data_IF_174008732090
#
_entry.id   IF_174008732090
#
_cell.length_a   1.000
_cell.length_b   1.000
_cell.length_c   1.000
_cell.angle_alpha   90.00
_cell.angle_beta   90.00
_cell.angle_gamma   90.00
#
_symmetry.space_group_name_H-M   'P 1'
#
loop_
_entity.id
_entity.type
_entity.pdbx_description
1 polymer ?
#
# COMPACT_ATOMS: atom_id res chain seq x y z
N UNK A 1 -16.45 29.64 -25.11
CA UNK A 1 -15.63 28.91 -25.79
C UNK A 1 -14.08 28.87 -25.17
N UNK A 2 -12.98 29.96 -24.95
CA UNK A 2 -11.96 30.12 -24.19
C UNK A 2 -12.12 29.32 -23.22
N UNK A 3 -12.83 29.13 -22.11
CA UNK A 3 -12.91 28.05 -20.76
C UNK A 3 -13.36 27.30 -21.05
N UNK A 4 -13.82 26.60 -22.33
CA UNK A 4 -14.17 25.09 -22.06
C UNK A 4 -12.63 24.42 -22.23
N UNK A 5 -11.80 24.46 -23.05
CA UNK A 5 -10.53 23.68 -23.08
C UNK A 5 -9.89 23.97 -22.09
N UNK A 6 -9.71 24.83 -21.46
CA UNK A 6 -9.13 24.44 -20.01
C UNK A 6 -9.58 23.96 -18.93
N UNK A 7 -11.33 24.10 -19.06
CA UNK A 7 -11.59 23.53 -17.79
C UNK A 7 -11.34 22.02 -18.01
N UNK A 8 -11.73 21.40 -19.54
CA UNK A 8 -11.63 20.40 -19.82
C UNK A 8 -10.38 19.42 -19.86
N UNK A 9 -9.42 20.04 -19.53
CA UNK A 9 -7.75 19.92 -19.36
C UNK A 9 -8.32 19.87 -18.40
N UNK A 10 -8.40 20.42 -16.91
CA UNK A 10 -8.42 20.50 -15.69
C UNK A 10 -9.00 18.97 -15.45
N UNK A 11 -10.13 18.99 -15.37
CA UNK A 11 -11.34 17.60 -15.45
C UNK A 11 -10.48 16.13 -15.94
N UNK A 12 -10.05 16.20 -16.97
CA UNK A 12 -8.68 15.35 -17.36
C UNK A 12 -7.68 14.88 -16.23
N UNK A 13 -6.92 16.17 -15.87
CA UNK A 13 -5.89 15.76 -15.41
C UNK A 13 -6.43 15.27 -13.85
N UNK A 14 -7.80 16.42 -13.14
CA UNK A 14 -8.23 15.48 -12.17
C UNK A 14 -8.58 13.80 -12.32
N UNK A 15 -8.63 13.44 -13.33
CA UNK A 15 -9.43 12.18 -13.19
C UNK A 15 -8.18 11.21 -13.37
N UNK A 16 -6.82 11.85 -13.63
CA UNK A 16 -5.90 10.77 -13.96
C UNK A 16 -5.30 10.69 -12.50
N UNK A 17 -5.54 11.73 -11.92
CA UNK A 17 -4.71 12.27 -10.06
C UNK A 17 -5.65 11.15 -9.75
N UNK A 18 -6.58 10.88 -9.46
CA UNK A 18 -7.62 10.18 -9.07
C UNK A 18 -7.30 8.84 -9.44
N UNK A 19 -7.50 8.59 -10.42
CA UNK A 19 -6.46 6.94 -11.09
C UNK A 19 -5.39 6.60 -10.17
N UNK A 20 -4.04 7.51 -10.51
CA UNK A 20 -3.05 7.48 -9.79
C UNK A 20 -3.17 7.26 -8.31
N UNK A 21 -4.02 7.86 -7.34
CA UNK A 21 -4.16 8.02 -5.75
C UNK A 21 -5.13 6.63 -5.93
N UNK A 22 -5.98 6.07 -6.56
CA UNK A 22 -6.69 4.83 -6.54
C UNK A 22 -5.85 3.32 -6.41
N UNK A 23 -4.91 3.60 -7.34
CA UNK A 23 -3.66 2.50 -7.99
C UNK A 23 -3.06 2.53 -6.44
N UNK A 24 -2.21 3.81 -6.36
CA UNK A 24 -1.67 3.78 -5.18
C UNK A 24 -2.31 3.17 -3.96
N UNK A 25 -3.23 3.56 -3.60
CA UNK A 25 -3.87 2.92 -2.30
C UNK A 25 -4.09 1.71 -2.69
N UNK A 26 -4.96 1.19 -3.71
CA UNK A 26 -5.20 -0.20 -3.85
C UNK A 26 -4.01 -1.21 -3.74
N UNK A 27 -3.00 -0.82 -3.86
CA UNK A 27 -1.43 -1.43 -3.90
C UNK A 27 -0.69 -1.77 -2.65
N UNK A 28 -1.29 -0.23 -2.05
CA UNK A 28 -0.74 -0.27 -0.76
C UNK A 28 -1.64 -1.66 0.37
N UNK A 29 -2.83 -1.67 -0.16
CA UNK A 29 -3.53 -2.30 0.54
C UNK A 29 -3.35 -3.90 0.21
N UNK A 30 -3.07 -4.40 -1.00
CA UNK A 30 -2.72 -5.11 -1.20
C UNK A 30 -1.30 -5.94 -0.84
N UNK A 31 -0.15 -4.62 -0.62
CA UNK A 31 0.92 -5.35 -0.15
C UNK A 31 0.26 -5.42 1.46
N UNK A 32 -0.03 -4.75 2.10
CA UNK A 32 -0.24 -4.83 3.94
C UNK A 32 -1.22 -5.88 3.94
N UNK A 33 -2.07 -6.54 3.04
CA UNK A 33 -2.32 -7.96 3.33
C UNK A 33 -1.43 -9.03 3.32
N UNK A 34 -0.98 -9.08 1.87
CA UNK A 34 0.73 -9.67 1.95
C UNK A 34 1.14 -10.03 2.80
N UNK A 35 1.97 -8.72 3.56
CA UNK A 35 2.69 -9.01 4.61
C UNK A 35 2.07 -9.87 5.47
N UNK A 36 0.68 -9.03 6.20
CA UNK A 36 -0.17 -9.52 7.05
C UNK A 36 0.03 -11.10 7.52
N UNK A 37 -0.64 -11.76 6.04
CA UNK A 37 -0.67 -13.18 6.25
C UNK A 37 0.75 -13.49 6.48
N UNK A 38 1.50 -13.51 6.01
CA UNK A 38 3.20 -13.69 5.69
C UNK A 38 3.67 -13.90 7.45
N UNK A 39 3.02 -12.90 7.90
CA UNK A 39 3.47 -12.45 9.28
C UNK A 39 2.87 -12.77 10.03
N UNK A 40 1.43 -13.13 10.20
CA UNK A 40 0.79 -14.33 10.83
C UNK A 40 0.79 -15.81 10.65
N UNK A 41 1.52 -16.19 9.50
CA UNK A 41 1.69 -17.65 9.57
C UNK A 41 2.60 -18.24 10.41
N UNK A 42 2.01 -19.34 10.84
CA UNK A 42 2.72 -20.02 11.36
C UNK A 42 4.13 -20.19 11.52
N UNK A 43 5.20 -20.14 12.66
CA UNK A 43 6.96 -19.83 12.79
C UNK A 43 7.10 -18.68 11.89
N UNK A 44 6.39 -17.70 11.66
CA UNK A 44 6.85 -16.46 10.79
C UNK A 44 6.91 -15.25 11.59
N UNK A 45 7.61 -14.40 11.35
CA UNK A 45 8.10 -13.29 12.06
C UNK A 45 6.92 -12.28 11.65
N UNK A 46 7.31 -11.00 12.42
CA UNK A 46 7.24 -9.79 11.74
C UNK A 46 7.74 -9.20 10.67
N UNK A 47 9.10 -9.20 10.82
CA UNK A 47 10.49 -9.02 9.79
C UNK A 47 9.74 -10.16 8.36
N UNK A 48 9.32 -11.00 8.42
CA UNK A 48 9.13 -11.68 6.94
C UNK A 48 8.05 -11.22 6.62
N UNK A 49 6.68 -10.48 7.18
CA UNK A 49 5.39 -10.12 7.03
C UNK A 49 6.38 -8.70 6.16
N UNK A 50 7.13 -7.51 6.97
CA UNK A 50 7.44 -6.33 6.39
C UNK A 50 8.01 -6.78 4.57
N UNK A 51 9.20 -7.50 4.80
CA UNK A 51 9.64 -8.03 4.14
C UNK A 51 8.39 -8.70 2.29
N UNK A 52 7.71 -9.42 2.90
CA UNK A 52 6.50 -9.76 1.93
C UNK A 52 5.97 -8.54 1.26
N UNK A 53 5.54 -7.80 2.26
CA UNK A 53 4.67 -6.49 1.87
C UNK A 53 5.74 -5.68 0.59
N UNK A 54 6.67 -5.67 1.54
CA UNK A 54 7.56 -4.59 0.53
C UNK A 54 8.36 -5.79 -1.10
N UNK A 55 8.59 -6.70 -0.76
CA UNK A 55 8.54 -7.38 -2.11
C UNK A 55 7.41 -7.55 -2.79
N UNK A 56 6.12 -7.43 -2.31
CA UNK A 56 5.16 -7.30 -3.37
C UNK A 56 5.00 -6.46 -4.24
N UNK A 57 5.09 -5.27 -3.55
CA UNK A 57 5.72 -4.07 -4.22
C UNK A 57 6.17 -3.89 -5.34
N UNK A 58 7.77 -4.26 -4.93
CA UNK A 58 8.59 -3.93 -5.95
C UNK A 58 8.29 -5.03 -7.07
N UNK A 59 7.61 -6.47 -7.00
CA UNK A 59 7.39 -7.44 -7.74
C UNK A 59 6.31 -7.15 -8.80
N UNK A 60 5.29 -5.99 -8.50
CA UNK A 60 4.04 -5.56 -9.19
C UNK A 60 4.52 -4.44 -10.21
N UNK A 61 5.79 -4.30 -9.66
CA UNK A 61 6.30 -2.64 -10.79
C UNK A 61 5.84 -1.40 -10.04
N UNK A 62 5.67 -1.76 -8.58
CA UNK A 62 4.87 -0.35 -7.94
C UNK A 62 5.77 0.94 -7.38
N UNK A 63 7.34 0.78 -7.64
CA UNK A 63 7.96 1.79 -7.48
C UNK A 63 7.15 2.98 -7.75
N UNK A 64 6.97 2.81 -9.41
CA UNK A 64 6.67 4.56 -9.77
C UNK A 64 5.03 4.57 -9.11
N UNK A 65 4.59 4.08 -8.82
CA UNK A 65 2.97 4.32 -8.29
C UNK A 65 2.88 4.39 -6.82
N UNK A 66 3.74 4.08 -6.13
CA UNK A 66 3.85 4.32 -4.89
C UNK A 66 5.32 4.36 -3.97
N UNK A 67 5.94 5.93 -3.99
CA UNK A 67 7.06 6.04 -3.32
C UNK A 67 7.16 6.32 -2.23
N UNK A 68 8.62 6.65 -1.52
CA UNK A 68 8.78 6.75 -0.46
C UNK A 68 7.98 5.50 0.63
N UNK A 69 7.98 4.46 0.61
CA UNK A 69 7.84 3.23 0.92
C UNK A 69 7.88 3.29 2.27
N UNK A 70 7.46 2.91 3.21
CA UNK A 70 7.95 2.66 4.57
C UNK A 70 6.89 1.78 4.87
N UNK A 71 6.93 0.25 5.68
CA UNK A 71 6.65 -0.76 6.45
C UNK A 71 6.88 -0.76 7.58
N UNK A 72 5.66 -0.85 8.27
CA UNK A 72 5.77 -1.08 9.85
C UNK A 72 5.25 -2.80 9.83
N UNK A 73 5.76 -3.34 10.69
CA UNK A 73 5.03 -5.04 11.41
C UNK A 73 4.87 -4.81 12.44
N UNK A 74 4.29 -5.96 13.07
CA UNK A 74 3.83 -6.11 14.46
C UNK A 74 3.41 -7.37 14.32
N UNK A 75 4.03 -8.26 14.97
CA UNK A 75 3.20 -9.63 15.51
C UNK A 75 3.40 -9.70 17.16
N UNK A 76 2.15 -10.21 17.47
CA UNK A 76 1.97 -10.39 19.02
C UNK A 76 1.19 -11.69 19.04
N UNK A 77 1.17 -12.38 19.93
CA UNK A 77 0.85 -13.53 20.37
C UNK A 77 -0.58 -14.14 19.57
N UNK A 78 -1.07 -13.10 19.45
CA UNK A 78 -2.58 -13.31 18.67
C UNK A 78 -3.08 -12.57 17.30
N UNK A 79 -1.98 -11.66 17.03
CA UNK A 79 -2.10 -11.12 15.69
C UNK A 79 -1.03 -10.68 15.10
N UNK A 80 -1.05 -10.38 13.97
CA UNK A 80 0.08 -9.97 12.94
C UNK A 80 -0.49 -8.39 11.98
N UNK A 81 -0.17 -7.13 12.45
CA UNK A 81 -0.27 -6.01 11.37
C UNK A 81 0.68 -5.49 11.29
N UNK A 82 0.48 -5.28 9.67
CA UNK A 82 1.59 -4.62 8.36
C UNK A 82 0.72 -3.55 8.52
N UNK A 83 1.84 -2.49 8.29
CA UNK A 83 0.93 -1.08 7.87
C UNK A 83 1.96 -0.62 6.69
N UNK A 84 1.83 -0.05 5.47
CA UNK A 84 2.81 0.93 4.50
C UNK A 84 1.81 2.01 4.14
N UNK A 85 3.35 2.69 4.42
CA UNK A 85 2.94 3.84 4.35
C UNK A 85 3.84 4.30 2.89
N UNK A 86 3.68 5.53 2.43
CA UNK A 86 3.98 5.98 1.02
C UNK A 86 3.14 7.36 0.28
N UNK A 87 3.75 7.26 -0.92
CA UNK A 87 2.74 8.42 -1.46
C UNK A 87 2.69 8.47 -2.69
N UNK A 88 1.93 8.63 -3.05
CA UNK A 88 1.13 8.57 -4.68
C UNK A 88 1.77 9.16 -5.90
N UNK A 89 2.16 8.65 -6.68
CA UNK A 89 2.19 9.22 -8.11
C UNK A 89 1.40 10.70 -8.41
N UNK A 90 2.20 11.52 -8.81
CA UNK A 90 0.96 12.95 -9.47
C UNK A 90 1.89 13.26 -10.45
N UNK A 91 0.41 14.07 -11.35
CA UNK A 91 1.13 14.59 -12.46
C UNK A 91 1.36 16.48 -11.87
N UNK A 92 1.34 16.54 -10.98
CA UNK A 92 1.23 17.96 -10.22
C UNK A 92 2.51 18.06 -9.41
N UNK A 93 3.37 18.68 -9.98
CA UNK A 93 4.20 18.85 -9.46
C UNK A 93 4.68 19.30 -7.71
N UNK A 94 5.32 18.72 -7.08
CA UNK A 94 5.15 19.31 -5.44
C UNK A 94 4.17 18.55 -4.99
N UNK A 95 3.50 17.96 -5.64
CA UNK A 95 2.06 17.59 -4.82
C UNK A 95 2.25 15.77 -5.00
N UNK A 96 2.65 15.52 -3.99
CA UNK A 96 2.08 13.69 -3.81
C UNK A 96 1.40 13.22 -2.92
N UNK A 97 0.60 13.28 -3.05
CA UNK A 97 -0.91 12.80 -1.82
C UNK A 97 -0.47 11.38 -0.85
N UNK A 98 -0.10 11.32 0.38
CA UNK A 98 0.47 10.50 1.08
C UNK A 98 -1.15 9.16 1.02
N UNK A 99 -0.20 8.00 1.27
CA UNK A 99 -1.01 6.84 1.36
C UNK A 99 -0.69 5.89 2.61
N UNK A 100 -1.96 5.56 3.11
CA UNK A 100 -1.63 5.02 4.22
C UNK A 100 -2.68 3.63 4.08
N UNK A 101 -2.07 2.31 4.61
CA UNK A 101 -2.83 1.09 4.21
C UNK A 101 -2.12 0.24 5.58
N UNK A 102 -2.80 -0.09 5.86
CA UNK A 102 -2.82 -1.55 7.16
C UNK A 102 -3.93 -2.57 7.17
N UNK A 103 -3.66 -3.70 7.57
CA UNK A 103 -3.82 -5.15 7.44
C UNK A 103 -3.36 -5.76 8.70
N UNK A 104 -4.36 -6.51 9.29
CA UNK A 104 -4.20 -7.33 10.73
C UNK A 104 -4.85 -8.61 10.44
N UNK A 105 -4.16 -9.75 10.75
CA UNK A 105 -4.65 -11.09 10.65
C UNK A 105 -4.43 -11.26 12.14
N UNK A 106 -5.23 -12.56 12.66
CA UNK A 106 -5.28 -13.55 13.23
C UNK A 106 -3.57 -14.35 13.07
N UNK A 107 -2.94 -14.66 14.56
CA UNK A 107 -1.26 -15.23 14.37
C UNK A 107 -2.13 -16.58 14.10
N UNK A 108 -1.51 -17.87 13.39
CA UNK A 108 -1.44 -19.21 13.43
C UNK A 108 -1.07 -19.61 13.99
N UNK A 109 -1.65 -20.52 15.37
CA UNK A 109 -0.70 -21.44 16.50
C UNK A 109 -1.14 -23.04 15.90
N UNK A 110 -0.41 -23.44 16.66
CA UNK A 110 -0.60 -24.79 16.52
C UNK A 110 -1.62 -24.93 18.10
N UNK A 111 -3.33 -25.47 18.04
CA UNK A 111 -3.53 -25.45 19.22
C UNK A 111 -3.61 -27.13 19.58
N UNK A 112 -3.02 -27.16 21.10
CA UNK A 112 -2.90 -29.09 21.61
C UNK A 112 -4.16 -29.36 21.36
N UNK A 113 -4.41 -30.60 21.32
CA UNK A 113 -5.94 -31.40 21.28
C UNK A 113 -6.47 -31.23 23.02
#
# INVERSE_FOLDING_TARGET
MLLVLPALFTIVILAIQGAFYYHAHTLAIAAAQEGARTAGALNSTAAHGAAAAADFIADVGGDDVLTGVEVGAERTDTSARITVDGYSASLIPGWNPPIQAAATVPVERVTPP
#
